data_IF_514351276055
#
_entry.id   IF_514351276055
#
_cell.length_a   1.000
_cell.length_b   1.000
_cell.length_c   1.000
_cell.angle_alpha   90.00
_cell.angle_beta   90.00
_cell.angle_gamma   90.00
#
_symmetry.space_group_name_H-M   'P 1'
#
loop_
_entity.id
_entity.type
_entity.pdbx_description
1 polymer ?
#
# COMPACT_ATOMS: atom_id res chain seq x y z
N UNK A 1 -15.93 25.08 3.93
CA UNK A 1 -14.75 24.70 5.20
C UNK A 1 -13.64 24.27 4.62
N UNK A 2 -12.72 24.76 5.35
CA UNK A 2 -11.13 24.18 5.23
C UNK A 2 -11.25 23.14 5.94
N UNK A 3 -10.29 21.88 5.60
CA UNK A 3 -10.09 21.03 6.04
C UNK A 3 -9.15 21.10 6.93
N UNK A 4 -9.82 19.69 8.06
CA UNK A 4 -8.85 19.77 9.42
C UNK A 4 -7.93 18.72 9.64
N UNK A 5 -8.47 17.33 8.69
CA UNK A 5 -7.70 16.24 8.65
C UNK A 5 -6.92 16.23 7.30
N UNK A 6 -5.39 16.15 7.08
CA UNK A 6 -4.57 15.44 6.30
C UNK A 6 -5.04 14.43 5.47
N UNK A 7 -5.86 14.14 4.37
CA UNK A 7 -5.97 13.28 3.17
C UNK A 7 -4.96 11.58 3.84
N UNK A 8 -3.35 12.38 3.62
CA UNK A 8 -2.29 11.53 3.94
C UNK A 8 -2.02 10.93 4.68
N UNK A 9 -2.52 11.09 6.27
CA UNK A 9 -2.46 10.89 7.20
C UNK A 9 -3.56 10.01 8.03
N UNK A 10 -2.45 8.97 8.79
CA UNK A 10 -3.70 8.00 9.48
C UNK A 10 -3.99 8.62 10.95
N UNK A 11 -5.07 9.09 10.82
CA UNK A 11 -6.12 9.64 11.19
C UNK A 11 -6.78 8.83 12.73
N UNK A 12 -6.26 7.47 13.00
CA UNK A 12 -7.06 6.19 14.34
C UNK A 12 -5.95 6.43 15.08
N UNK A 13 -4.54 5.89 14.66
CA UNK A 13 -3.82 5.57 15.37
C UNK A 13 -3.32 6.63 16.36
N UNK A 14 -2.89 6.80 17.42
CA UNK A 14 -2.48 7.50 18.25
C UNK A 14 -3.61 9.34 17.80
N UNK A 15 -4.90 8.81 18.04
CA UNK A 15 -5.55 10.21 17.77
C UNK A 15 -6.32 10.20 19.38
N UNK A 16 -5.68 11.98 19.50
CA UNK A 16 -5.78 12.32 20.92
C UNK A 16 -6.56 13.41 21.09
N UNK A 17 -7.59 13.74 20.19
CA UNK A 17 -8.18 14.99 20.06
C UNK A 17 -9.67 14.75 20.53
N UNK A 18 -9.95 13.94 21.10
CA UNK A 18 -10.95 13.75 22.18
C UNK A 18 -10.63 13.68 23.68
N UNK A 19 -9.40 13.07 24.26
CA UNK A 19 -9.03 13.34 25.26
C UNK A 19 -8.02 14.50 25.79
N UNK A 20 -7.60 15.24 24.86
CA UNK A 20 -7.15 16.35 25.07
C UNK A 20 -7.82 17.30 24.06
N UNK A 21 -8.86 18.26 24.74
CA UNK A 21 -9.84 19.28 24.14
C UNK A 21 -8.25 20.66 23.46
N UNK A 22 -8.52 20.55 22.10
CA UNK A 22 -7.32 21.92 22.36
C UNK A 22 -8.05 23.19 21.63
N UNK A 23 -7.84 24.52 21.88
CA UNK A 23 -8.20 25.95 21.80
C UNK A 23 -8.21 26.07 20.07
N UNK A 24 -9.37 26.69 20.02
CA UNK A 24 -9.97 26.52 18.40
C UNK A 24 -8.39 27.83 17.76
N UNK A 25 -8.01 27.16 16.68
CA UNK A 25 -6.64 28.10 15.66
C UNK A 25 -7.30 28.37 14.30
N UNK A 26 -6.50 29.24 14.36
CA UNK A 26 -6.59 29.45 12.51
C UNK A 26 -5.20 29.55 12.18
N UNK A 27 -4.73 28.76 11.67
CA UNK A 27 -3.09 27.92 11.44
C UNK A 27 -2.64 29.47 10.58
N UNK A 28 -1.15 30.12 11.32
CA UNK A 28 -0.34 30.48 10.52
C UNK A 28 0.60 30.39 10.68
N UNK A 29 1.30 29.72 11.44
CA UNK A 29 3.03 29.02 11.50
C UNK A 29 3.32 27.75 11.79
N UNK A 30 4.29 26.91 11.84
CA UNK A 30 4.30 25.51 11.09
C UNK A 30 5.26 25.57 12.06
N UNK A 31 5.66 24.87 13.41
CA UNK A 31 6.76 24.33 13.90
C UNK A 31 7.27 23.22 13.10
N UNK A 32 8.47 23.01 13.05
CA UNK A 32 8.83 21.64 12.48
C UNK A 32 9.95 21.00 14.10
N UNK A 33 10.07 20.25 14.24
CA UNK A 33 10.70 18.96 15.51
C UNK A 33 11.38 18.19 15.10
N UNK A 34 12.58 17.66 15.57
CA UNK A 34 12.66 15.95 15.30
C UNK A 34 12.82 15.45 16.81
N UNK A 35 12.04 14.47 16.65
CA UNK A 35 11.79 13.48 17.73
C UNK A 35 13.42 12.96 18.57
N UNK A 36 14.30 13.25 18.06
CA UNK A 36 15.32 12.45 18.90
C UNK A 36 15.27 10.94 18.76
N UNK A 37 14.34 10.30 17.84
CA UNK A 37 13.96 8.73 17.68
C UNK A 37 13.59 8.47 16.85
N UNK A 38 13.77 7.04 16.89
CA UNK A 38 13.44 6.20 15.71
C UNK A 38 12.10 5.84 15.23
N UNK A 39 11.53 6.05 16.31
CA UNK A 39 10.17 5.01 15.90
C UNK A 39 8.81 6.29 16.32
N UNK A 40 7.16 6.20 16.19
CA UNK A 40 6.13 6.66 16.73
C UNK A 40 6.31 6.93 18.48
N UNK A 41 6.85 8.22 18.44
CA UNK A 41 7.06 8.78 19.85
C UNK A 41 5.15 8.24 20.72
N UNK A 42 5.64 7.66 22.04
CA UNK A 42 3.98 7.57 23.15
C UNK A 42 3.59 9.15 23.24
N UNK A 43 4.09 10.18 23.24
CA UNK A 43 3.82 11.41 23.35
C UNK A 43 3.06 10.83 24.75
N UNK A 44 3.51 10.26 25.65
CA UNK A 44 3.03 10.04 26.86
C UNK A 44 1.41 10.08 27.01
N UNK A 45 0.74 9.24 26.30
CA UNK A 45 -0.81 9.20 26.18
C UNK A 45 -1.60 10.38 25.48
N UNK A 46 -0.60 11.16 24.38
CA UNK A 46 -1.51 12.54 24.23
C UNK A 46 -1.19 13.49 24.94
N UNK A 47 -0.16 13.67 26.08
CA UNK A 47 -0.26 14.70 26.98
C UNK A 47 1.45 15.76 26.70
N UNK A 48 2.19 15.14 25.61
CA UNK A 48 3.02 16.07 24.84
C UNK A 48 2.67 16.31 22.91
N UNK A 49 1.80 15.18 22.57
CA UNK A 49 1.51 15.16 21.19
C UNK A 49 1.43 16.03 20.34
N UNK A 50 2.33 16.15 18.90
CA UNK A 50 2.19 17.34 17.85
C UNK A 50 0.82 17.27 17.22
N UNK A 51 0.45 17.83 16.34
CA UNK A 51 -0.67 18.00 15.16
C UNK A 51 -0.42 16.81 14.65
N UNK A 52 0.90 16.47 14.10
CA UNK A 52 1.87 15.48 12.86
C UNK A 52 2.91 14.77 13.36
N UNK A 53 3.05 13.85 13.40
CA UNK A 53 4.54 13.05 13.54
C UNK A 53 4.58 12.15 11.80
N UNK A 54 5.71 12.77 11.06
CA UNK A 54 6.04 12.19 10.02
C UNK A 54 7.47 11.27 10.45
N UNK A 55 7.33 9.99 10.11
CA UNK A 55 8.57 8.61 10.13
C UNK A 55 8.77 8.21 8.44
N UNK A 56 10.05 7.90 8.54
CA UNK A 56 10.34 7.61 7.00
C UNK A 56 10.28 5.95 7.24
N UNK A 57 9.57 5.79 6.17
CA UNK A 57 9.54 4.59 5.07
C UNK A 57 10.95 4.23 4.10
N UNK A 58 11.90 3.60 4.91
CA UNK A 58 13.05 3.71 4.30
C UNK A 58 12.98 2.82 2.91
N UNK A 59 12.36 1.66 3.12
CA UNK A 59 12.15 0.44 2.10
C UNK A 59 11.64 1.57 0.97
N UNK A 60 10.24 2.22 1.21
CA UNK A 60 10.02 2.91 0.39
C UNK A 60 10.29 3.97 -0.34
N UNK A 61 11.33 4.82 0.23
CA UNK A 61 11.51 6.10 -0.05
C UNK A 61 10.95 7.05 -0.24
N UNK A 62 9.49 6.85 1.28
CA UNK A 62 8.26 7.57 1.23
C UNK A 62 8.36 7.99 2.87
N UNK A 63 7.24 8.58 3.09
CA UNK A 63 7.24 9.01 4.86
C UNK A 63 6.08 8.01 5.02
N UNK A 64 5.92 7.70 5.99
CA UNK A 64 4.53 7.63 7.02
C UNK A 64 3.53 8.92 7.86
N UNK A 65 2.54 9.27 7.97
CA UNK A 65 2.06 10.83 8.80
C UNK A 65 1.17 10.03 9.63
N UNK A 66 1.42 10.28 10.91
CA UNK A 66 0.20 9.89 11.53
C UNK A 66 -0.35 11.76 12.21
N UNK A 67 -1.82 11.86 11.88
CA UNK A 67 -2.47 13.10 12.80
C UNK A 67 -2.69 12.69 13.78
N UNK A 68 -2.59 13.48 15.36
CA UNK A 68 -3.07 13.28 16.90
C UNK A 68 -4.13 14.59 16.54
N UNK A 69 -4.40 15.81 16.24
CA UNK A 69 -5.48 16.85 16.61
C UNK A 69 -5.44 17.44 15.11
N UNK A 70 -7.07 17.51 15.02
CA UNK A 70 -7.34 18.64 13.52
C UNK A 70 -6.30 19.78 13.58
N UNK A 71 -5.98 20.28 12.73
CA UNK A 71 -5.03 21.64 12.33
C UNK A 71 -6.15 22.72 13.02
N UNK A 72 -7.70 23.07 13.08
CA UNK A 72 -7.88 24.20 13.57
C UNK A 72 -8.26 24.23 15.18
N UNK A 73 -6.75 23.40 15.91
CA UNK A 73 -7.48 22.97 17.01
C UNK A 73 -5.94 22.72 17.63
N UNK A 74 -5.05 23.78 18.79
CA UNK A 74 -3.64 23.46 19.04
C UNK A 74 -3.61 22.27 19.78
N UNK A 75 -2.45 21.70 19.69
CA UNK A 75 -1.45 20.29 19.90
C UNK A 75 -1.10 21.02 20.93
N UNK A 76 -0.13 19.84 21.85
CA UNK A 76 0.77 20.06 22.80
C UNK A 76 2.40 19.75 22.80
N UNK A 77 2.92 19.91 22.33
CA UNK A 77 4.52 19.68 22.09
C UNK A 77 5.39 20.76 22.15
N UNK A 78 4.28 22.11 22.42
CA UNK A 78 5.00 23.29 22.70
C UNK A 78 5.04 23.24 23.93
N UNK A 79 6.23 23.76 25.00
CA UNK A 79 5.55 24.48 26.24
C UNK A 79 5.34 26.29 26.42
N UNK A 80 4.28 26.28 27.16
CA UNK A 80 3.25 27.22 27.31
C UNK A 80 3.32 27.59 28.49
N UNK A 81 4.35 28.88 29.09
CA UNK A 81 4.41 29.20 29.84
C UNK A 81 3.87 30.34 30.35
N UNK A 82 3.13 30.75 31.38
CA UNK A 82 2.05 31.76 32.08
C UNK A 82 2.46 32.64 32.15
N UNK A 83 2.15 33.72 31.38
CA UNK A 83 2.83 35.12 31.12
C UNK A 83 3.66 35.56 29.81
N UNK A 84 4.09 34.36 28.86
CA UNK A 84 4.52 34.23 28.24
C UNK A 84 3.70 34.73 26.82
N UNK A 85 3.87 34.15 25.38
CA UNK A 85 3.37 34.14 23.98
C UNK A 85 2.38 33.10 23.49
N UNK A 86 2.14 32.50 24.90
CA UNK A 86 1.23 31.46 24.06
C UNK A 86 1.73 30.59 23.04
N UNK A 87 2.72 30.21 23.10
CA UNK A 87 3.28 29.61 22.07
C UNK A 87 2.59 27.93 21.50
N UNK A 88 1.71 27.36 22.46
CA UNK A 88 0.94 26.15 21.70
C UNK A 88 -0.18 26.85 21.37
N UNK A 89 -0.80 27.65 21.43
CA UNK A 89 -2.43 28.03 21.47
C UNK A 89 -2.21 29.19 20.50
N UNK A 90 -0.87 29.98 20.24
CA UNK A 90 -1.07 30.82 19.12
C UNK A 90 -0.95 30.29 17.45
N UNK A 91 -1.70 29.73 16.64
CA UNK A 91 -2.06 29.21 15.91
C UNK A 91 -1.06 28.61 15.48
N UNK A 92 0.02 27.78 15.91
CA UNK A 92 1.02 27.00 15.41
C UNK A 92 0.65 25.35 15.15
N UNK A 93 0.58 24.98 14.27
CA UNK A 93 0.70 23.66 13.63
C UNK A 93 1.89 22.88 13.52
N UNK A 94 2.15 21.84 14.31
CA UNK A 94 3.73 20.96 15.30
C UNK A 94 3.80 20.06 14.37
N UNK A 95 4.88 19.92 13.98
CA UNK A 95 5.38 18.77 13.03
C UNK A 95 6.36 18.15 13.57
N UNK A 96 6.18 16.66 14.14
CA UNK A 96 7.06 15.88 14.98
C UNK A 96 7.62 15.06 13.37
N UNK A 97 9.62 15.25 13.37
CA UNK A 97 10.16 14.72 12.19
C UNK A 97 10.42 13.52 13.01
N UNK A 98 10.22 12.01 12.33
CA UNK A 98 11.24 11.02 13.59
C UNK A 98 12.40 11.12 12.27
N UNK A 99 13.71 11.17 13.17
CA UNK A 99 15.04 11.31 13.13
C UNK A 99 15.79 12.31 14.24
N UNK A 100 16.68 12.41 14.05
CA UNK A 100 17.73 13.07 15.25
C UNK A 100 18.48 14.45 14.09
N UNK A 101 18.83 15.90 15.21
CA UNK A 101 19.75 16.66 14.54
C UNK A 101 20.75 16.65 15.23
N UNK A 102 21.41 15.92 16.35
CA UNK A 102 22.16 15.67 17.32
C UNK A 102 23.67 14.97 16.37
N UNK A 103 24.44 15.51 16.57
CA UNK A 103 25.95 14.84 15.42
C UNK A 103 26.49 13.50 16.38
N UNK A 104 26.55 13.80 17.85
CA UNK A 104 26.87 12.88 18.56
C UNK A 104 25.83 11.61 18.20
N UNK A 105 24.47 11.44 18.29
CA UNK A 105 23.54 10.28 18.43
C UNK A 105 23.40 9.87 16.99
N UNK A 106 23.56 10.77 15.97
CA UNK A 106 23.36 10.14 14.50
C UNK A 106 24.86 9.34 14.40
N UNK A 107 26.25 9.66 14.54
CA UNK A 107 27.79 8.81 14.71
C UNK A 107 27.33 8.29 15.36
N UNK A 108 26.60 7.39 16.92
CA UNK A 108 26.21 6.42 17.31
C UNK A 108 25.45 5.15 17.11
N UNK A 109 24.84 5.51 15.75
CA UNK A 109 23.65 4.90 14.86
C UNK A 109 24.89 3.92 13.49
N UNK A 110 25.73 4.64 13.61
CA UNK A 110 26.56 4.20 12.37
C UNK A 110 25.54 3.52 11.12
N UNK A 111 25.68 2.59 11.02
CA UNK A 111 25.27 2.33 9.54
C UNK A 111 23.22 1.87 10.14
N UNK A 112 22.99 2.13 10.96
CA UNK A 112 21.81 1.58 10.93
C UNK A 112 20.57 2.71 10.15
N UNK A 113 20.08 2.19 9.18
CA UNK A 113 19.12 3.78 8.73
C UNK A 113 17.98 4.87 9.66
N UNK A 114 18.78 5.13 9.38
CA UNK A 114 17.83 6.94 10.39
C UNK A 114 17.83 7.70 9.24
N UNK A 115 16.96 9.30 9.64
CA UNK A 115 17.21 10.51 8.97
C UNK A 115 18.03 11.23 10.12
N UNK A 116 19.04 11.89 9.64
CA UNK A 116 19.87 13.04 10.04
C UNK A 116 19.18 14.48 9.94
N UNK A 117 18.53 15.30 9.88
CA UNK A 117 17.77 16.33 9.87
C UNK A 117 18.74 17.34 9.05
N UNK A 118 20.43 17.41 9.66
CA UNK A 118 20.54 18.48 8.66
C UNK A 118 21.16 17.90 7.45
N UNK A 119 21.21 16.03 6.85
CA UNK A 119 20.90 15.99 5.79
C UNK A 119 19.78 15.15 5.22
N UNK A 120 18.90 15.61 5.81
CA UNK A 120 17.42 15.07 5.39
C UNK A 120 17.61 14.51 3.99
N UNK A 121 17.34 13.29 3.36
CA UNK A 121 17.06 12.81 2.16
C UNK A 121 15.93 13.26 1.06
N UNK A 122 16.25 13.57 -0.11
CA UNK A 122 15.22 14.73 -1.20
C UNK A 122 13.79 14.08 -0.79
N UNK A 123 13.49 12.79 -0.66
CA UNK A 123 12.57 11.66 -0.76
C UNK A 123 11.53 12.41 0.67
N UNK A 124 12.54 12.54 1.54
CA UNK A 124 11.99 12.78 3.09
C UNK A 124 11.20 14.05 3.15
N UNK A 125 12.15 15.06 2.64
CA UNK A 125 12.18 16.63 2.03
C UNK A 125 10.77 16.50 1.32
N UNK A 126 10.64 15.74 0.28
CA UNK A 126 9.20 15.89 -0.41
C UNK A 126 7.93 15.58 0.46
N UNK A 127 8.10 14.73 1.08
CA UNK A 127 6.99 13.84 2.00
C UNK A 127 6.16 14.86 3.62
N UNK A 128 7.53 15.87 3.88
CA UNK A 128 7.12 16.98 4.22
C UNK A 128 6.82 18.14 3.70
N UNK A 129 7.31 18.25 2.26
CA UNK A 129 6.77 19.29 1.85
C UNK A 129 5.23 18.97 1.02
N UNK A 130 4.73 17.89 0.79
CA UNK A 130 3.28 17.45 0.44
C UNK A 130 2.34 17.93 1.40
N UNK A 131 2.92 17.72 2.74
CA UNK A 131 1.86 18.05 4.05
C UNK A 131 1.83 19.72 3.83
N UNK A 132 2.63 20.39 3.61
CA UNK A 132 2.92 21.98 4.13
C UNK A 132 2.46 22.55 2.93
N UNK A 133 2.02 21.77 1.64
CA UNK A 133 1.72 21.93 0.38
C UNK A 133 0.20 22.08 0.78
N UNK A 134 -0.32 21.01 1.45
CA UNK A 134 -2.28 20.79 1.76
C UNK A 134 -2.37 21.76 2.57
N UNK A 135 -1.37 21.92 3.86
CA UNK A 135 -1.92 22.81 4.72
C UNK A 135 -2.32 24.30 4.45
N UNK A 136 -1.38 24.95 2.88
CA UNK A 136 -1.26 26.07 2.65
C UNK A 136 -2.76 26.28 1.23
N UNK A 137 -2.88 25.00 0.55
CA UNK A 137 -4.32 25.17 0.18
C UNK A 137 -5.26 24.88 0.84
N UNK A 138 -5.73 24.38 2.25
CA UNK A 138 -6.55 24.55 2.96
C UNK A 138 -6.82 25.90 3.74
N UNK A 139 -5.78 25.96 3.98
CA UNK A 139 -5.21 27.23 4.84
C UNK A 139 -4.23 28.40 4.39
N UNK A 140 -5.02 29.34 3.02
CA UNK A 140 -4.62 30.12 2.49
C UNK A 140 -3.84 31.49 3.13
N UNK A 141 -4.43 31.49 4.25
CA UNK A 141 -3.42 32.21 5.08
C UNK A 141 -1.63 31.97 5.67
N UNK A 142 -1.98 30.29 5.89
CA UNK A 142 -0.67 29.88 6.31
C UNK A 142 0.62 30.54 4.93
N UNK A 143 1.64 31.24 5.14
CA UNK A 143 2.79 31.38 3.78
C UNK A 143 3.48 30.22 3.71
N UNK A 144 3.65 29.28 2.92
CA UNK A 144 4.99 28.73 2.24
C UNK A 144 6.42 29.56 2.39
N UNK A 145 6.77 30.09 3.40
CA UNK A 145 8.14 30.44 3.73
C UNK A 145 8.72 30.43 4.70
N UNK A 146 10.17 30.49 4.53
CA UNK A 146 11.14 30.54 5.68
C UNK A 146 10.58 31.82 6.90
N UNK A 147 10.06 31.57 7.54
CA UNK A 147 10.38 32.48 8.67
C UNK A 147 11.12 32.53 9.96
N UNK A 148 11.87 32.14 9.83
CA UNK A 148 13.60 32.06 10.87
C UNK A 148 13.84 32.86 10.37
N UNK A 149 13.47 34.46 11.29
CA UNK A 149 14.59 35.23 10.89
C UNK A 149 16.06 35.22 11.52
N UNK A 150 16.20 34.48 12.68
CA UNK A 150 17.82 34.68 13.31
C UNK A 150 18.21 33.04 12.71
N UNK A 151 18.06 32.51 11.57
CA UNK A 151 18.52 31.64 10.81
C UNK A 151 18.36 29.96 11.36
N UNK A 152 18.95 29.12 10.88
CA UNK A 152 18.60 27.47 11.36
C UNK A 152 20.43 27.32 11.75
N UNK A 153 20.29 26.99 13.00
CA UNK A 153 21.23 26.92 14.03
C UNK A 153 21.90 24.79 13.94
N UNK A 154 22.68 24.83 13.97
CA UNK A 154 23.41 23.22 13.97
C UNK A 154 23.52 22.84 15.68
N UNK A 155 22.77 21.73 16.13
CA UNK A 155 22.71 20.96 17.10
C UNK A 155 23.87 21.03 17.68
N UNK A 156 24.50 21.25 18.75
CA UNK A 156 24.10 21.88 20.25
C UNK A 156 23.97 23.60 19.93
N UNK A 157 24.62 23.72 19.20
CA UNK A 157 24.11 25.43 19.14
C UNK A 157 23.27 26.29 19.25
N UNK A 158 22.28 25.58 18.54
CA UNK A 158 20.48 25.55 18.68
C UNK A 158 20.37 25.51 20.01
N UNK A 159 20.84 25.14 21.19
CA UNK A 159 19.95 24.46 22.23
C UNK A 159 19.79 25.18 22.81
N UNK A 160 18.99 25.10 24.21
CA UNK A 160 18.85 26.47 25.09
C UNK A 160 18.14 27.60 24.76
N UNK A 161 18.80 28.59 25.48
CA UNK A 161 19.01 30.05 25.44
C UNK A 161 19.94 30.69 24.22
N UNK A 162 19.48 30.35 22.74
CA UNK A 162 20.28 30.20 21.70
C UNK A 162 20.33 31.67 21.25
N UNK A 163 21.18 32.19 20.25
CA UNK A 163 20.94 33.48 19.02
C UNK A 163 19.83 33.16 18.73
N UNK A 164 19.24 31.76 18.35
CA UNK A 164 18.11 31.54 16.93
C UNK A 164 16.63 31.38 17.39
N UNK A 165 16.63 31.61 19.00
CA UNK A 165 15.65 31.96 19.82
C UNK A 165 14.64 32.96 19.55
N UNK A 166 13.63 33.48 18.78
CA UNK A 166 12.89 34.47 18.40
C UNK A 166 12.61 35.19 19.46
N UNK A 167 12.41 36.35 19.80
CA UNK A 167 11.85 37.31 21.08
C UNK A 167 10.51 37.09 20.50
N UNK A 168 9.67 37.16 21.78
CA UNK A 168 7.97 37.64 21.37
C UNK A 168 7.12 38.13 20.86
N UNK A 169 7.57 39.10 20.56
CA UNK A 169 7.42 40.33 19.54
C UNK A 169 7.40 39.72 17.87
N UNK A 170 8.72 38.65 17.72
CA UNK A 170 9.21 38.28 16.40
C UNK A 170 8.32 36.83 16.36
N UNK A 171 7.96 36.32 17.49
CA UNK A 171 6.88 35.50 17.00
C UNK A 171 6.13 35.56 17.11
N UNK A 172 5.20 36.73 17.79
CA UNK A 172 3.77 36.85 17.37
C UNK A 172 3.66 37.19 16.17
N UNK A 173 4.99 37.29 15.34
CA UNK A 173 4.83 38.17 13.87
C UNK A 173 5.17 37.04 12.65
N UNK A 174 5.71 36.00 13.60
CA UNK A 174 6.13 34.70 12.27
C UNK A 174 4.48 34.52 12.02
N UNK A 175 5.09 34.09 10.40
CA UNK A 175 4.28 33.82 9.62
C UNK A 175 4.84 32.84 8.44
N UNK A 176 5.01 31.51 8.54
CA UNK A 176 5.40 30.50 7.43
C UNK A 176 6.26 29.41 8.26
N UNK A 177 7.17 28.95 8.31
CA UNK A 177 7.73 28.08 8.55
C UNK A 177 9.25 28.19 9.53
N UNK A 178 9.20 27.84 11.02
CA UNK A 178 10.28 27.43 11.69
C UNK A 178 10.52 26.34 12.52
N UNK A 179 11.58 26.19 12.88
CA UNK A 179 12.22 24.91 13.55
C UNK A 179 11.80 25.02 15.52
N UNK A 180 11.72 24.30 16.35
CA UNK A 180 11.38 24.30 17.74
C UNK A 180 12.57 25.04 18.17
N UNK A 181 13.77 25.28 17.95
CA UNK A 181 14.75 26.16 18.26
C UNK A 181 13.99 27.95 18.33
N UNK A 182 13.70 28.18 17.23
CA UNK A 182 12.88 29.40 17.44
C UNK A 182 11.57 30.15 18.21
N UNK A 183 11.41 28.99 18.86
CA UNK A 183 10.28 28.92 19.93
C UNK A 183 10.18 29.68 21.15
N UNK A 184 9.94 30.73 21.83
CA UNK A 184 10.38 31.39 22.93
C UNK A 184 9.76 30.23 23.87
N UNK A 185 10.11 30.60 24.83
CA UNK A 185 10.20 29.88 26.42
C UNK A 185 10.55 28.63 26.23
N UNK A 186 10.88 27.98 24.99
CA UNK A 186 11.00 26.29 25.02
C UNK A 186 12.80 26.69 24.85
N UNK A 187 13.61 25.27 25.49
CA UNK A 187 14.59 25.05 25.78
C UNK A 187 15.24 24.32 24.52
N UNK A 188 14.40 23.49 23.55
CA UNK A 188 14.69 22.12 22.37
C UNK A 188 15.81 23.17 21.09
N UNK A 189 16.48 22.39 20.71
CA UNK A 189 17.59 23.12 19.49
C UNK A 189 16.89 22.37 18.22
N UNK A 190 16.46 21.47 18.46
CA UNK A 190 15.54 20.79 17.08
C UNK A 190 14.93 21.70 16.42
N UNK A 191 14.53 21.32 14.87
CA UNK A 191 15.21 20.14 14.19
C UNK A 191 17.36 20.52 13.58
N UNK A 192 17.72 21.77 14.73
CA UNK A 192 18.79 21.46 14.07
C UNK A 192 19.05 22.27 12.88
N UNK A 193 20.04 22.06 12.34
CA UNK A 193 20.33 23.05 10.82
C UNK A 193 19.94 22.77 9.71
N UNK A 194 18.01 22.02 9.71
CA UNK A 194 17.45 21.86 9.21
C UNK A 194 17.53 22.24 7.37
N UNK A 195 17.29 21.92 6.21
CA UNK A 195 17.14 22.21 4.74
C UNK A 195 16.18 22.91 4.41
N UNK A 196 15.44 24.17 5.35
CA UNK A 196 14.50 24.69 5.19
C UNK A 196 14.32 25.17 3.68
N UNK A 197 15.35 25.29 2.84
CA UNK A 197 15.84 26.17 1.37
C UNK A 197 14.96 25.10 0.88
N UNK A 198 15.35 23.97 1.19
CA UNK A 198 14.55 22.85 0.04
C UNK A 198 13.38 22.41 0.28
N UNK A 199 12.81 22.42 1.61
CA UNK A 199 11.39 22.02 1.82
C UNK A 199 10.87 23.05 1.18
N UNK A 200 10.89 24.63 1.77
CA UNK A 200 10.09 25.61 1.03
C UNK A 200 10.13 25.69 -0.65
N UNK A 201 11.11 25.00 -1.33
CA UNK A 201 11.32 24.65 -2.60
C UNK A 201 10.39 24.03 -3.14
N UNK A 202 10.20 22.69 -2.21
CA UNK A 202 9.79 21.32 -3.04
C UNK A 202 8.35 22.24 -2.72
N UNK A 203 7.91 22.25 -1.51
CA UNK A 203 6.45 22.76 -1.33
C UNK A 203 5.80 23.76 -2.41
N UNK A 204 6.43 24.63 -2.73
CA UNK A 204 6.21 25.84 -3.67
C UNK A 204 6.38 25.16 -5.08
N UNK A 205 7.07 24.61 -5.01
CA UNK A 205 6.91 23.70 -6.63
C UNK A 205 5.71 23.28 -7.02
N UNK A 206 5.26 23.78 -8.05
CA UNK A 206 4.25 23.34 -8.92
C UNK A 206 4.59 22.20 -8.66
N UNK A 207 3.80 21.10 -8.10
CA UNK A 207 3.97 19.51 -9.04
C UNK A 207 3.52 20.02 -10.38
N UNK A 208 4.55 19.55 -11.37
CA UNK A 208 4.07 18.86 -12.66
C UNK A 208 2.83 18.37 -11.96
N UNK A 209 1.49 18.50 -12.34
CA UNK A 209 0.25 17.42 -11.62
C UNK A 209 0.84 16.05 -12.03
N UNK A 210 1.04 15.02 -11.11
CA UNK A 210 0.17 14.43 -11.32
C UNK A 210 -1.32 15.02 -10.83
N UNK A 211 -2.34 15.36 -11.68
CA UNK A 211 -3.39 15.97 -11.20
C UNK A 211 -3.67 15.92 -9.65
N UNK A 212 -4.78 16.69 -9.18
CA UNK A 212 -5.63 16.31 -8.57
C UNK A 212 -6.24 15.35 -9.23
N UNK A 213 -6.11 14.11 -9.03
CA UNK A 213 -6.80 12.74 -8.85
C UNK A 213 -8.47 13.97 -7.94
N UNK A 214 -9.15 14.90 -8.91
CA UNK A 214 -10.85 14.86 -8.44
C UNK A 214 -10.91 13.68 -8.45
N UNK A 215 -12.02 13.54 -7.05
CA UNK A 215 -12.20 12.24 -6.48
C UNK A 215 -12.94 11.30 -8.01
N UNK A 216 -11.76 10.29 -8.57
CA UNK A 216 -11.95 10.43 -9.98
C UNK A 216 -13.84 10.36 -10.25
N UNK A 217 -14.30 11.16 -11.35
CA UNK A 217 -15.69 11.18 -11.50
C UNK A 217 -15.91 9.86 -11.43
N UNK A 218 -16.88 10.12 -9.87
CA UNK A 218 -17.54 8.82 -9.72
C UNK A 218 -17.38 7.44 -10.47
N UNK A 219 -16.46 6.52 -10.29
CA UNK A 219 -16.55 5.26 -10.87
C UNK A 219 -17.36 5.43 -11.65
N UNK A 220 -18.17 5.15 -12.63
CA UNK A 220 -19.42 4.61 -13.62
C UNK A 220 -19.60 3.39 -13.26
N UNK A 221 -20.20 2.95 -12.17
CA UNK A 221 -20.05 1.27 -11.59
C UNK A 221 -20.78 0.15 -12.48
N UNK A 222 -19.99 -0.56 -13.15
CA UNK A 222 -20.27 -1.82 -13.41
C UNK A 222 -20.72 -2.60 -12.75
N UNK A 223 -21.35 -3.63 -13.19
CA UNK A 223 -21.69 -5.20 -12.34
C UNK A 223 -20.49 -5.56 -11.55
N UNK A 224 -21.19 -5.99 -10.55
CA UNK A 224 -19.52 -6.60 -9.65
C UNK A 224 -19.71 -7.69 -10.62
N UNK A 225 -18.38 -8.22 -10.02
CA UNK A 225 -17.77 -9.52 -10.72
C UNK A 225 -16.72 -9.82 -9.47
N UNK A 226 -17.36 -11.88 -9.16
CA UNK A 226 -17.16 -12.07 -8.60
C UNK A 226 -16.33 -13.27 -8.99
N UNK A 227 -14.37 -13.14 -8.73
CA UNK A 227 -13.61 -13.91 -8.88
C UNK A 227 -12.85 -14.69 -7.77
N UNK A 228 -12.32 -15.90 -8.38
CA UNK A 228 -11.25 -16.41 -7.09
C UNK A 228 -10.25 -16.84 -8.35
N UNK A 229 -9.15 -17.06 -6.59
CA UNK A 229 -8.00 -17.77 -6.97
C UNK A 229 -7.84 -18.35 -5.91
N UNK A 230 -6.92 -20.11 -5.96
CA UNK A 230 -6.26 -20.78 -5.35
C UNK A 230 -4.99 -21.72 -6.49
N UNK A 231 -3.89 -21.26 -5.39
CA UNK A 231 -2.98 -23.03 -5.50
C UNK A 231 -3.77 -24.51 -5.41
N UNK A 232 -3.84 -25.14 -6.08
CA UNK A 232 -4.64 -26.26 -6.10
C UNK A 232 -3.50 -27.68 -5.91
N UNK A 233 -2.21 -27.32 -5.61
CA UNK A 233 -1.37 -28.15 -4.94
C UNK A 233 -1.68 -29.71 -5.02
N UNK A 234 -1.80 -29.95 -6.85
CA UNK A 234 -2.26 -31.48 -7.11
C UNK A 234 -1.02 -32.52 -7.03
N UNK A 235 -0.08 -31.89 -7.01
CA UNK A 235 1.33 -33.02 -6.86
C UNK A 235 1.45 -33.71 -5.56
N UNK A 236 0.74 -33.41 -4.95
CA UNK A 236 0.84 -34.30 -3.40
C UNK A 236 -0.44 -34.52 -3.04
N UNK A 237 -1.10 -35.92 -3.90
CA UNK A 237 -2.40 -36.42 -3.82
C UNK A 237 -2.46 -37.80 -3.15
N UNK A 238 -2.02 -37.83 -1.85
CA UNK A 238 -2.33 -39.38 -0.88
C UNK A 238 -3.27 -39.53 0.09
N UNK A 239 -3.71 -40.75 -0.07
CA UNK A 239 -4.95 -41.09 1.13
C UNK A 239 -6.60 -40.53 0.89
N UNK A 240 -6.55 -39.92 2.22
CA UNK A 240 -8.10 -39.21 2.36
C UNK A 240 -8.18 -37.27 1.21
N UNK A 241 -6.82 -37.20 1.26
CA UNK A 241 -6.39 -35.77 -0.01
C UNK A 241 -6.34 -36.65 -0.64
N UNK A 242 -7.32 -37.67 -1.76
CA UNK A 242 -7.05 -38.04 -3.22
C UNK A 242 -7.58 -36.68 -3.97
N UNK A 243 -7.05 -36.69 -5.07
CA UNK A 243 -7.52 -35.66 -5.59
C UNK A 243 -9.03 -35.52 -6.42
N UNK A 244 -9.48 -36.72 -6.62
CA UNK A 244 -10.93 -36.58 -6.04
C UNK A 244 -11.95 -36.37 -5.85
N UNK A 245 -11.07 -36.53 -4.31
CA UNK A 245 -12.02 -35.36 -3.02
C UNK A 245 -11.81 -34.60 -2.74
N UNK A 246 -10.90 -33.78 -3.00
CA UNK A 246 -10.34 -32.32 -3.36
C UNK A 246 -11.10 -32.07 -4.08
N UNK A 247 -10.94 -32.34 -5.17
CA UNK A 247 -12.00 -31.64 -6.48
C UNK A 247 -13.45 -32.08 -6.07
N UNK A 248 -14.68 -33.14 -5.48
CA UNK A 248 -15.56 -32.98 -5.22
C UNK A 248 -15.83 -31.74 -3.97
N UNK A 249 -14.85 -31.80 -2.92
CA UNK A 249 -15.02 -31.04 -1.81
C UNK A 249 -14.86 -29.78 -2.32
N UNK A 250 -13.98 -29.33 -3.05
CA UNK A 250 -13.74 -27.89 -4.04
C UNK A 250 -15.24 -27.76 -4.66
N UNK A 251 -15.90 -28.28 -5.32
CA UNK A 251 -16.92 -28.12 -6.38
C UNK A 251 -18.18 -27.93 -5.68
N UNK A 252 -18.02 -28.82 -4.23
CA UNK A 252 -19.19 -28.98 -3.45
C UNK A 252 -19.22 -27.16 -2.60
N UNK A 253 -18.25 -26.79 -1.89
CA UNK A 253 -17.91 -25.73 -1.62
C UNK A 253 -18.25 -23.86 -2.88
N UNK A 254 -17.54 -24.31 -3.71
CA UNK A 254 -17.90 -23.56 -4.84
C UNK A 254 -19.38 -23.02 -5.37
N UNK A 255 -20.07 -24.34 -5.30
CA UNK A 255 -21.65 -24.21 -5.60
C UNK A 255 -22.23 -23.37 -4.76
N UNK A 256 -21.79 -22.67 -3.31
CA UNK A 256 -22.18 -22.48 -2.47
C UNK A 256 -22.41 -20.78 -2.98
N UNK A 257 -21.48 -20.36 -3.81
CA UNK A 257 -21.17 -19.39 -3.69
C UNK A 257 -21.29 -18.41 -5.61
N UNK A 258 -21.98 -17.54 -5.94
CA UNK A 258 -22.06 -16.93 -7.34
C UNK A 258 -20.82 -16.54 -7.79
N UNK A 259 -20.05 -17.58 -8.21
CA UNK A 259 -18.60 -17.09 -8.76
C UNK A 259 -19.06 -17.18 -10.59
N UNK A 260 -18.11 -15.40 -11.01
CA UNK A 260 -18.18 -15.56 -11.90
C UNK A 260 -16.44 -16.03 -12.87
N UNK A 261 -15.62 -15.78 -12.55
CA UNK A 261 -14.52 -16.39 -12.80
C UNK A 261 -13.21 -17.58 -11.64
N UNK A 262 -13.13 -18.50 -11.86
CA UNK A 262 -12.18 -18.95 -10.75
C UNK A 262 -10.76 -19.23 -11.79
N UNK A 263 -9.82 -19.04 -10.68
CA UNK A 263 -8.14 -18.83 -11.27
C UNK A 263 -7.49 -20.24 -10.31
N UNK A 264 -6.77 -20.77 -11.13
CA UNK A 264 -6.33 -22.08 -10.21
C UNK A 264 -4.68 -22.07 -10.71
N UNK A 265 -4.15 -22.55 -9.22
CA UNK A 265 -2.52 -22.79 -10.13
C UNK A 265 -1.83 -24.20 -9.66
N UNK A 266 -1.21 -24.77 -10.50
CA UNK A 266 -0.86 -26.14 -9.85
C UNK A 266 -1.74 -27.09 -9.72
N UNK A 267 -2.06 -26.99 -11.66
CA UNK A 267 -3.57 -28.49 -11.92
C UNK A 267 -2.65 -29.45 -12.50
N UNK A 268 -1.96 -30.10 -12.37
CA UNK A 268 -0.75 -31.28 -12.72
C UNK A 268 -1.40 -32.03 -13.18
N UNK A 269 -0.41 -33.22 -14.10
CA UNK A 269 -0.92 -34.31 -14.82
C UNK A 269 -0.66 -35.45 -14.44
N UNK A 270 0.40 -35.72 -13.47
CA UNK A 270 0.76 -36.95 -12.83
C UNK A 270 -0.55 -37.60 -12.36
N UNK A 271 -1.45 -38.99 -12.60
CA UNK A 271 -0.52 -40.47 -13.51
C UNK A 271 -1.34 -40.56 -14.17
N UNK A 272 -0.85 -41.44 -15.20
CA UNK A 272 -1.47 -42.27 -16.23
C UNK A 272 -3.24 -42.57 -16.08
N UNK A 273 -3.71 -42.59 -17.30
CA UNK A 273 -4.91 -43.37 -17.63
C UNK A 273 -6.37 -43.10 -17.00
N UNK A 274 -7.55 -42.69 -17.71
CA UNK A 274 -8.86 -42.80 -17.41
C UNK A 274 -9.35 -41.72 -16.32
N UNK A 275 -8.88 -41.17 -15.49
CA UNK A 275 -9.15 -40.37 -14.19
C UNK A 275 -8.62 -39.05 -14.07
N UNK A 276 -8.24 -38.53 -15.09
CA UNK A 276 -7.51 -37.06 -15.55
C UNK A 276 -8.25 -36.12 -14.17
N UNK A 277 -7.15 -35.74 -13.00
CA UNK A 277 -7.36 -34.41 -13.06
C UNK A 277 -8.02 -33.33 -12.90
N UNK A 278 -7.86 -32.84 -14.09
CA UNK A 278 -8.26 -32.01 -14.95
C UNK A 278 -9.63 -32.47 -15.73
N UNK A 279 -10.19 -33.31 -15.90
CA UNK A 279 -11.62 -33.95 -15.86
C UNK A 279 -12.46 -33.75 -15.34
N UNK A 280 -11.85 -34.63 -13.81
CA UNK A 280 -13.05 -34.11 -12.81
C UNK A 280 -13.16 -32.67 -12.41
N UNK A 281 -12.42 -31.72 -12.29
CA UNK A 281 -12.46 -30.23 -12.03
C UNK A 281 -13.50 -30.13 -13.48
N UNK A 282 -12.95 -30.55 -14.37
CA UNK A 282 -13.88 -29.81 -15.61
C UNK A 282 -15.78 -30.47 -16.10
N UNK A 283 -15.41 -32.05 -15.70
CA UNK A 283 -16.28 -32.49 -15.77
C UNK A 283 -17.97 -32.00 -14.84
N UNK A 284 -17.26 -31.81 -13.52
CA UNK A 284 -17.65 -31.18 -12.54
C UNK A 284 -18.14 -29.60 -12.58
N UNK A 285 -17.33 -28.90 -12.80
CA UNK A 285 -17.02 -27.60 -13.25
C UNK A 285 -18.53 -26.79 -14.49
N UNK A 286 -17.98 -27.99 -15.64
CA UNK A 286 -18.68 -27.72 -16.51
C UNK A 286 -20.01 -28.14 -16.81
N UNK A 287 -20.47 -29.13 -16.44
CA UNK A 287 -21.88 -29.45 -15.52
C UNK A 287 -22.66 -28.57 -14.98
N UNK A 288 -21.82 -27.69 -13.95
CA UNK A 288 -22.57 -27.11 -12.98
C UNK A 288 -22.66 -25.84 -13.19
N UNK A 289 -21.66 -24.94 -13.77
CA UNK A 289 -21.22 -23.91 -14.03
C UNK A 289 -20.87 -23.41 -15.70
N UNK A 290 -21.98 -24.35 -16.33
CA UNK A 290 -21.86 -24.21 -17.78
C UNK A 290 -20.35 -24.33 -18.75
N UNK A 291 -20.48 -24.33 -20.02
CA UNK A 291 -19.12 -24.94 -20.48
C UNK A 291 -18.30 -24.00 -20.24
N UNK A 292 -17.02 -24.71 -19.91
CA UNK A 292 -15.73 -23.96 -19.41
C UNK A 292 -14.56 -23.40 -20.61
N UNK A 293 -14.27 -22.64 -20.74
CA UNK A 293 -13.15 -22.32 -21.96
C UNK A 293 -11.80 -22.50 -21.13
N UNK A 294 -10.92 -23.44 -21.24
CA UNK A 294 -9.61 -23.90 -20.39
C UNK A 294 -8.65 -23.44 -21.41
N UNK A 295 -7.47 -22.76 -20.79
CA UNK A 295 -6.25 -22.74 -21.43
C UNK A 295 -5.23 -23.36 -19.94
N UNK A 296 -4.11 -24.00 -20.65
CA UNK A 296 -3.11 -24.35 -20.15
C UNK A 296 -1.84 -23.71 -20.19
N UNK A 297 -1.39 -23.44 -18.77
CA UNK A 297 0.02 -23.42 -18.87
C UNK A 297 1.20 -24.06 -18.28
N UNK A 298 2.42 -24.32 -19.49
CA UNK A 298 3.14 -25.56 -18.47
C UNK A 298 2.78 -26.82 -17.88
N UNK A 299 3.69 -27.55 -17.47
CA UNK A 299 3.20 -28.73 -16.95
C UNK A 299 2.56 -29.48 -16.01
N UNK A 300 2.65 -28.61 -14.90
CA UNK A 300 1.37 -28.38 -13.90
C UNK A 300 0.37 -27.08 -13.97
N UNK A 301 0.38 -26.76 -15.03
CA UNK A 301 -0.80 -26.31 -15.30
C UNK A 301 -1.52 -25.26 -14.71
N UNK A 302 -1.94 -23.83 -15.42
CA UNK A 302 -2.34 -22.67 -14.51
C UNK A 302 -3.87 -22.58 -15.45
N UNK A 303 -4.99 -22.41 -14.84
CA UNK A 303 -5.73 -22.54 -16.02
C UNK A 303 -7.11 -21.19 -15.50
N UNK A 304 -7.92 -20.95 -15.96
CA UNK A 304 -8.97 -20.05 -15.32
C UNK A 304 -10.32 -20.52 -16.00
N UNK A 305 -11.41 -20.68 -15.27
CA UNK A 305 -12.26 -20.95 -15.47
C UNK A 305 -13.61 -19.92 -15.48
N UNK A 306 -14.15 -19.72 -16.75
CA UNK A 306 -15.44 -18.71 -16.78
C UNK A 306 -16.76 -19.52 -17.25
N UNK A 307 -17.48 -19.26 -15.96
CA UNK A 307 -19.31 -19.28 -15.75
C UNK A 307 -20.13 -18.62 -17.16
N UNK A 308 -20.23 -19.42 -18.09
CA UNK A 308 -20.92 -19.12 -19.29
C UNK A 308 -22.77 -18.40 -18.75
N UNK A 309 -22.81 -18.81 -17.26
CA UNK A 309 -24.47 -18.81 -17.40
C UNK A 309 -24.36 -16.87 -16.95
N UNK A 310 -23.40 -16.85 -16.82
CA UNK A 310 -22.95 -15.13 -15.87
C UNK A 310 -22.58 -14.35 -16.55
N UNK A 311 -21.11 -14.76 -17.43
CA UNK A 311 -20.23 -13.75 -18.20
C UNK A 311 -20.51 -14.74 -19.63
N UNK A 312 -20.25 -13.75 -20.60
CA UNK A 312 -20.00 -14.06 -21.94
C UNK A 312 -18.14 -14.24 -22.59
N UNK A 313 -17.88 -15.49 -22.47
CA UNK A 313 -16.53 -15.75 -22.73
C UNK A 313 -16.36 -14.44 -24.41
N UNK A 314 -15.19 -14.50 -24.48
CA UNK A 314 -14.69 -13.14 -25.75
C UNK A 314 -13.39 -14.52 -26.15
N UNK A 315 -12.02 -14.16 -25.33
CA UNK A 315 -11.23 -15.05 -25.63
C UNK A 315 -10.21 -15.37 -24.57
N UNK A 316 -9.54 -16.81 -25.02
CA UNK A 316 -8.23 -16.86 -23.70
C UNK A 316 -7.15 -17.09 -24.07
N UNK A 317 -5.87 -16.88 -23.75
CA UNK A 317 -4.39 -17.66 -24.21
C UNK A 317 -3.64 -17.75 -22.99
N UNK A 318 -1.85 -17.25 -23.19
CA UNK A 318 -0.93 -17.94 -22.27
C UNK A 318 0.18 -16.52 -22.22
N UNK A 319 0.12 -16.28 -21.48
CA UNK A 319 1.68 -15.14 -21.40
C UNK A 319 2.76 -16.01 -21.06
N UNK A 320 3.99 -15.57 -21.64
CA UNK A 320 4.92 -16.67 -21.10
C UNK A 320 5.71 -15.26 -20.69
N UNK A 321 5.92 -15.68 -19.33
CA UNK A 321 6.88 -14.85 -18.76
C UNK A 321 8.29 -15.13 -19.19
N UNK A 322 8.90 -14.16 -19.71
CA UNK A 322 9.99 -14.35 -20.25
C UNK A 322 11.09 -14.90 -19.88
N UNK A 323 11.55 -16.02 -21.29
CA UNK A 323 12.23 -17.10 -20.87
C UNK A 323 13.88 -16.37 -20.64
N UNK A 324 13.63 -16.07 -19.29
CA UNK A 324 15.32 -16.03 -19.17
C UNK A 324 16.03 -17.20 -18.46
N UNK A 325 17.27 -17.86 -19.14
CA UNK A 325 18.38 -18.52 -18.80
C UNK A 325 18.00 -18.57 -17.41
N UNK A 326 17.72 -18.56 -16.45
CA UNK A 326 17.48 -17.84 -14.62
C UNK A 326 16.53 -19.11 -14.31
N UNK A 327 15.39 -19.56 -15.62
CA UNK A 327 14.38 -20.73 -14.63
C UNK A 327 14.80 -22.23 -14.65
N UNK A 328 14.76 -23.13 -13.63
CA UNK A 328 15.11 -24.14 -13.70
C UNK A 328 13.87 -25.09 -14.42
N UNK A 329 13.99 -25.06 -15.52
CA UNK A 329 13.05 -26.15 -16.10
C UNK A 329 11.25 -25.96 -15.93
N UNK A 330 10.91 -25.28 -15.04
CA UNK A 330 9.68 -25.07 -14.81
C UNK A 330 8.93 -23.68 -15.70
N UNK A 331 7.55 -24.22 -16.49
CA UNK A 331 7.42 -23.18 -17.63
C UNK A 331 6.57 -22.29 -16.76
N UNK A 332 7.12 -20.88 -16.75
CA UNK A 332 6.30 -19.97 -15.47
C UNK A 332 5.51 -19.21 -15.87
N UNK A 333 4.75 -19.86 -16.84
CA UNK A 333 3.51 -18.83 -17.34
C UNK A 333 2.33 -18.34 -16.25
N UNK A 334 1.57 -17.48 -17.57
CA UNK A 334 0.41 -17.12 -16.66
C UNK A 334 -1.05 -17.74 -18.11
N UNK A 335 -2.08 -17.96 -17.22
CA UNK A 335 -3.13 -17.77 -18.06
C UNK A 335 -3.85 -16.89 -17.83
N UNK A 336 -4.75 -16.63 -19.23
CA UNK A 336 -5.84 -15.08 -19.47
C UNK A 336 -6.78 -15.48 -19.98
N UNK A 337 -8.12 -14.71 -19.60
CA UNK A 337 -8.97 -14.75 -19.84
C UNK A 337 -10.00 -13.41 -20.01
N UNK A 338 -10.46 -13.05 -21.27
CA UNK A 338 -11.13 -11.88 -21.55
C UNK A 338 -12.74 -11.83 -21.96
N UNK A 339 -13.71 -11.54 -20.64
CA UNK A 339 -15.22 -11.76 -20.91
C UNK A 339 -15.59 -10.40 -20.77
N UNK A 340 -17.21 -11.21 -20.96
CA UNK A 340 -18.16 -9.46 -20.72
C UNK A 340 -19.49 -9.88 -19.47
N UNK A 341 -19.29 -9.15 -18.87
CA UNK A 341 -20.96 -9.13 -18.01
C UNK A 341 -21.55 -7.51 -18.58
N UNK A 342 -22.76 -7.49 -18.56
CA UNK A 342 -23.78 -6.66 -18.55
C UNK A 342 -23.02 -5.43 -20.01
N UNK A 343 -22.29 -6.25 -20.78
CA UNK A 343 -21.20 -5.38 -22.08
C UNK A 343 -20.00 -4.85 -21.42
N UNK A 344 -19.69 -4.89 -20.42
CA UNK A 344 -18.30 -4.78 -20.11
C UNK A 344 -17.28 -5.77 -20.16
N UNK A 345 -16.75 -5.38 -21.13
CA UNK A 345 -15.09 -5.88 -21.10
C UNK A 345 -14.20 -6.20 -19.98
N UNK A 346 -14.17 -7.23 -19.14
CA UNK A 346 -13.20 -7.49 -18.16
C UNK A 346 -12.11 -8.79 -18.41
N UNK A 347 -10.50 -8.64 -17.97
CA UNK A 347 -9.92 -9.62 -18.11
C UNK A 347 -9.22 -10.16 -16.47
N UNK A 348 -9.67 -11.20 -16.38
CA UNK A 348 -8.92 -12.37 -14.92
C UNK A 348 -7.02 -12.71 -16.07
N UNK A 349 -6.24 -12.66 -15.09
CA UNK A 349 -4.82 -13.23 -14.95
C UNK A 349 -4.47 -14.23 -14.55
N UNK A 350 -4.36 -14.92 -14.41
CA UNK A 350 -3.95 -16.45 -13.36
C UNK A 350 -2.66 -16.61 -13.82
N UNK A 351 -1.67 -16.59 -12.13
CA UNK A 351 -0.37 -16.73 -12.46
C UNK A 351 0.66 -17.65 -11.54
N UNK A 352 1.38 -18.48 -11.56
CA UNK A 352 2.01 -19.02 -10.95
C UNK A 352 3.71 -18.33 -10.70
N UNK A 353 4.67 -17.97 -9.54
CA UNK A 353 5.48 -17.20 -10.35
C UNK A 353 6.65 -18.55 -9.47
N UNK A 354 8.15 -18.20 -9.85
CA UNK A 354 9.36 -18.90 -9.44
C UNK A 354 8.97 -19.68 -8.12
N UNK A 355 9.26 -20.42 -7.66
CA UNK A 355 9.49 -21.21 -6.35
C UNK A 355 10.67 -21.39 -5.51
N UNK A 356 11.53 -20.95 -6.52
CA UNK A 356 12.70 -21.46 -5.83
C UNK A 356 13.19 -20.20 -4.67
N UNK A 357 14.11 -20.76 -3.43
CA UNK A 357 14.33 -20.11 -2.83
C UNK A 357 15.72 -19.27 -2.98
N UNK A 358 15.95 -17.80 -1.82
CA UNK A 358 16.76 -17.11 -1.97
C UNK A 358 16.76 -15.91 -2.80
N UNK A 359 17.52 -14.73 -2.54
CA UNK A 359 17.27 -13.13 -2.77
C UNK A 359 17.48 -13.08 -4.32
N UNK A 360 17.83 -13.87 -5.30
CA UNK A 360 17.86 -14.25 -6.37
C UNK A 360 16.60 -14.52 -7.16
N UNK A 361 15.70 -14.91 -5.85
CA UNK A 361 14.62 -15.57 -6.36
C UNK A 361 13.39 -14.56 -6.54
N UNK A 362 13.57 -13.73 -5.44
CA UNK A 362 12.73 -12.31 -5.56
C UNK A 362 12.70 -11.77 -7.03
N UNK A 363 14.13 -11.28 -7.14
CA UNK A 363 14.39 -10.58 -8.09
C UNK A 363 13.56 -10.88 -9.65
N UNK A 364 13.46 -12.37 -9.59
CA UNK A 364 13.46 -13.05 -10.67
C UNK A 364 11.77 -12.99 -10.68
N UNK A 365 11.12 -13.19 -9.64
CA UNK A 365 9.65 -12.94 -9.02
C UNK A 365 8.66 -11.88 -9.96
N UNK A 366 9.75 -10.36 -9.33
CA UNK A 366 9.12 -9.17 -9.86
C UNK A 366 9.16 -9.36 -10.91
N UNK A 367 10.99 -9.57 -11.43
CA UNK A 367 10.99 -9.66 -13.27
C UNK A 367 9.56 -10.54 -14.06
N UNK A 368 9.40 -11.34 -13.69
CA UNK A 368 8.01 -12.30 -14.17
C UNK A 368 6.50 -11.43 -14.38
N UNK A 369 6.49 -10.87 -12.93
CA UNK A 369 5.44 -10.50 -12.70
C UNK A 369 5.42 -8.96 -13.46
N UNK A 370 6.05 -8.37 -13.82
CA UNK A 370 6.26 -7.07 -14.44
C UNK A 370 6.01 -7.24 -16.10
N UNK A 371 6.61 -8.29 -16.20
CA UNK A 371 6.68 -8.79 -17.69
C UNK A 371 5.48 -9.42 -17.62
N UNK A 372 4.66 -10.49 -16.97
CA UNK A 372 2.83 -10.44 -17.30
C UNK A 372 2.38 -9.27 -17.45
N UNK A 373 2.27 -7.90 -16.86
CA UNK A 373 1.57 -7.23 -16.70
C UNK A 373 1.89 -6.34 -18.12
N UNK A 374 2.98 -6.86 -18.73
CA UNK A 374 3.43 -5.54 -19.82
C UNK A 374 2.59 -6.33 -21.16
N UNK A 375 2.81 -7.68 -20.90
CA UNK A 375 1.84 -8.81 -21.99
C UNK A 375 0.25 -8.54 -21.94
N UNK A 376 -0.35 -8.85 -20.78
CA UNK A 376 -1.67 -8.85 -20.63
C UNK A 376 -2.18 -7.18 -20.72
N UNK A 377 -1.46 -5.91 -20.58
CA UNK A 377 -1.69 -4.52 -21.31
C UNK A 377 -1.87 -5.23 -22.78
N UNK A 378 -0.84 -5.51 -23.35
CA UNK A 378 -1.01 -5.77 -25.16
C UNK A 378 -2.47 -6.30 -25.60
N UNK A 379 -2.58 -7.48 -25.06
CA UNK A 379 -3.55 -8.38 -24.92
C UNK A 379 -4.67 -7.32 -24.36
N UNK A 380 -5.15 -6.88 -23.29
CA UNK A 380 -5.75 -5.93 -22.67
C UNK A 380 -6.52 -4.80 -24.24
N UNK A 381 -5.60 -3.74 -24.51
CA UNK A 381 -5.95 -3.30 -25.66
C UNK A 381 -6.32 -3.89 -26.91
N UNK A 382 -5.74 -5.44 -27.27
CA UNK A 382 -6.39 -5.95 -28.51
C UNK A 382 -7.46 -6.46 -28.21
N UNK A 383 -8.24 -6.29 -27.02
CA UNK A 383 -9.14 -6.97 -26.93
C UNK A 383 -10.34 -5.83 -26.41
N UNK A 384 -9.96 -4.50 -26.53
CA UNK A 384 -10.89 -3.75 -25.39
C UNK A 384 -11.21 -3.98 -24.27
N UNK A 385 -10.10 -4.24 -23.16
CA UNK A 385 -10.32 -4.03 -22.24
C UNK A 385 -9.70 -2.76 -21.50
N UNK A 386 -10.71 -2.51 -20.84
CA UNK A 386 -9.89 -1.01 -19.72
C UNK A 386 -9.25 -1.72 -18.72
N UNK A 387 -7.61 -0.94 -18.71
CA UNK A 387 -6.96 -1.27 -17.53
C UNK A 387 -7.55 -1.60 -16.10
N UNK A 388 -8.58 -0.69 -15.26
CA UNK A 388 -9.37 -0.42 -14.30
C UNK A 388 -10.51 -1.87 -14.03
N UNK A 389 -10.20 -2.99 -15.50
CA UNK A 389 -10.82 -3.92 -15.55
C UNK A 389 -10.29 -5.17 -15.73
N UNK A 390 -9.16 -4.95 -15.49
CA UNK A 390 -8.16 -6.12 -15.59
C UNK A 390 -7.74 -6.47 -13.84
N UNK A 391 -7.86 -8.33 -13.65
CA UNK A 391 -7.10 -8.57 -12.41
C UNK A 391 -6.28 -9.67 -12.71
N UNK A 392 -5.21 -9.44 -11.71
CA UNK A 392 -4.38 -10.00 -11.84
C UNK A 392 -4.43 -11.26 -10.42
N UNK A 393 -4.12 -12.38 -10.39
CA UNK A 393 -4.16 -13.32 -9.14
C UNK A 393 -4.00 -14.45 -9.45
N UNK A 394 -3.26 -15.36 -8.08
CA UNK A 394 -2.31 -16.39 -8.09
C UNK A 394 -1.16 -16.41 -7.00
N UNK A 395 -0.30 -17.59 -7.31
CA UNK A 395 0.13 -17.69 -6.41
C UNK A 395 1.90 -16.83 -6.88
N UNK A 396 1.98 -15.83 -5.83
CA UNK A 396 3.53 -14.86 -5.88
C UNK A 396 5.06 -15.83 -5.63
N UNK A 397 5.01 -16.88 -4.93
CA UNK A 397 5.82 -17.24 -3.88
C UNK A 397 7.00 -16.20 -3.17
N UNK A 398 6.15 -15.32 -2.71
CA UNK A 398 7.09 -14.31 -2.61
C UNK A 398 6.08 -13.44 -1.57
N UNK A 399 6.81 -13.02 -0.12
CA UNK A 399 5.92 -12.65 1.59
C UNK A 399 5.57 -11.38 1.10
N UNK A 400 6.10 -10.10 -0.02
CA UNK A 400 5.97 -8.85 -0.20
C UNK A 400 6.74 -8.02 -1.40
N UNK A 401 7.97 -8.68 -1.88
CA UNK A 401 8.90 -7.72 -2.94
C UNK A 401 7.49 -7.39 -3.96
N UNK A 402 6.82 -8.84 -4.61
CA UNK A 402 6.36 -8.87 -5.60
C UNK A 402 4.91 -7.84 -5.34
N UNK A 403 4.39 -8.06 -3.86
CA UNK A 403 3.14 -6.50 -4.21
C UNK A 403 3.52 -5.52 -3.89
N UNK A 404 4.75 -5.08 -3.67
CA UNK A 404 5.87 -3.83 -3.42
C UNK A 404 5.97 -2.95 -4.60
N UNK A 405 6.37 -4.43 -5.96
CA UNK A 405 6.71 -3.54 -7.28
C UNK A 405 5.08 -3.46 -8.12
N UNK A 406 4.23 -4.09 -7.57
CA UNK A 406 3.04 -4.38 -8.11
C UNK A 406 2.09 -2.92 -7.88
N UNK A 407 2.88 -2.30 -6.58
CA UNK A 407 2.07 -1.21 -6.40
C UNK A 407 2.89 0.09 -6.93
N UNK A 408 4.50 -0.14 -7.27
CA UNK A 408 4.76 0.81 -7.82
C UNK A 408 4.47 1.05 -9.30
N UNK A 409 3.46 -0.23 -9.61
CA UNK A 409 3.61 -0.02 -11.19
C UNK A 409 1.93 0.33 -11.26
N UNK A 410 1.31 0.83 -10.04
CA UNK A 410 -0.17 1.36 -9.85
C UNK A 410 -0.96 0.06 -10.19
N UNK A 411 -0.43 -0.98 -9.55
CA UNK A 411 -1.45 -2.22 -8.87
C UNK A 411 -1.81 -2.42 -7.60
N UNK A 412 -2.71 -1.95 -6.77
CA UNK A 412 -2.95 -2.38 -5.40
C UNK A 412 -3.62 -4.04 -5.07
N UNK A 413 -3.05 -4.29 -4.02
CA UNK A 413 -3.50 -5.80 -3.29
C UNK A 413 -5.19 -5.36 -3.01
N UNK A 414 -6.12 -5.88 -3.35
CA UNK A 414 -7.36 -6.01 -3.17
C UNK A 414 -7.58 -6.21 -1.88
N UNK A 415 -6.76 -7.04 -0.78
CA UNK A 415 -7.10 -7.13 0.64
C UNK A 415 -6.33 -6.02 1.44
N UNK A 416 -6.10 -5.16 0.51
CA UNK A 416 -5.04 -3.43 1.33
C UNK A 416 -6.55 -3.50 1.95
N UNK A 417 -6.70 -3.01 3.86
CA UNK A 417 -7.30 -1.95 4.09
C UNK A 417 -8.56 -3.38 4.20
N UNK A 418 -8.57 -4.51 4.03
CA UNK A 418 -9.35 -5.48 5.12
C UNK A 418 -9.14 -6.46 5.86
N UNK A 419 -9.95 -7.28 6.45
CA UNK A 419 -9.62 -8.16 7.82
C UNK A 419 -8.50 -9.18 7.11
N UNK A 420 -8.36 -9.27 5.72
CA UNK A 420 -7.26 -9.97 4.95
C UNK A 420 -6.03 -9.94 4.41
N UNK A 421 -5.97 -8.19 5.01
CA UNK A 421 -4.57 -7.87 4.73
C UNK A 421 -3.63 -8.47 4.83
N UNK A 422 -3.50 -9.32 5.96
CA UNK A 422 -2.25 -10.21 7.12
C UNK A 422 -2.77 -11.79 6.78
N UNK A 423 -3.59 -11.90 5.93
CA UNK A 423 -3.94 -13.15 6.24
C UNK A 423 -2.91 -13.96 5.35
N UNK A 424 -2.59 -15.13 6.63
CA UNK A 424 -1.38 -16.29 6.10
C UNK A 424 -2.21 -17.09 4.67
N UNK A 425 -1.70 -17.07 3.61
CA UNK A 425 -2.63 -17.63 2.20
C UNK A 425 -1.53 -19.48 2.25
N UNK A 426 -0.87 -19.26 2.75
CA UNK A 426 0.41 -20.76 2.43
C UNK A 426 0.10 -21.04 3.71
N UNK A 427 -0.42 -22.83 3.73
CA UNK A 427 0.43 -23.40 5.45
C UNK A 427 1.15 -24.80 4.49
N UNK A 428 2.05 -25.04 4.77
CA UNK A 428 2.25 -26.32 5.07
C UNK A 428 1.13 -27.54 5.16
N UNK A 429 1.34 -28.70 4.85
CA UNK A 429 0.12 -29.92 5.36
C UNK A 429 0.43 -30.17 6.67
N UNK A 430 1.37 -29.92 7.59
CA UNK A 430 1.64 -29.50 8.67
C UNK A 430 1.12 -28.62 9.81
N UNK A 431 0.72 -27.59 8.66
CA UNK A 431 0.55 -26.54 9.74
C UNK A 431 1.06 -25.46 10.14
N UNK A 432 2.74 -25.49 9.66
CA UNK A 432 3.61 -25.04 11.02
C UNK A 432 4.36 -23.90 9.64
N UNK A 433 4.53 -23.83 8.06
CA UNK A 433 4.84 -22.69 7.65
C UNK A 433 3.35 -21.99 7.67
N UNK A 434 3.08 -20.82 7.75
CA UNK A 434 2.67 -19.64 7.50
C UNK A 434 3.22 -17.94 6.66
N UNK A 435 2.83 -18.76 5.32
CA UNK A 435 3.18 -17.89 4.71
C UNK A 435 2.08 -16.96 3.67
N UNK A 436 2.50 -15.83 3.23
CA UNK A 436 1.62 -14.78 2.40
C UNK A 436 2.19 -14.78 0.66
N UNK A 437 1.29 -15.72 0.40
CA UNK A 437 2.00 -16.08 -1.40
C UNK A 437 1.01 -15.87 -2.49
N UNK A 438 -0.50 -16.18 -2.08
CA UNK A 438 -1.42 -15.84 -3.00
C UNK A 438 -1.79 -14.16 -3.04
N UNK A 439 -2.29 -13.17 -3.67
CA UNK A 439 -2.28 -12.05 -4.16
C UNK A 439 -3.75 -11.69 -5.35
N UNK A 440 -4.13 -10.88 -4.78
CA UNK A 440 -5.01 -10.61 -6.00
C UNK A 440 -4.78 -8.60 -6.10
N UNK A 441 -4.12 -8.44 -7.48
CA UNK A 441 -4.01 -7.29 -7.72
C UNK A 441 -4.97 -6.80 -8.86
N UNK A 442 -5.29 -5.47 -8.69
CA UNK A 442 -6.25 -4.25 -9.51
C UNK A 442 -5.38 -3.15 -9.40
N UNK A 443 -5.91 -2.81 -10.85
CA UNK A 443 -4.99 -1.02 -11.31
C UNK A 443 -5.60 -0.10 -10.09
N UNK A 444 -4.90 0.32 -9.56
CA UNK A 444 -5.00 2.07 -7.96
C UNK A 444 -6.71 2.84 -8.50
N UNK A 445 -6.73 2.89 -9.79
CA UNK A 445 -7.73 3.23 -10.27
C UNK A 445 -9.16 2.59 -10.47
N UNK A 446 -9.28 1.64 -10.39
CA UNK A 446 -9.93 0.53 -10.29
C UNK A 446 -11.32 0.75 -9.77
N UNK A 447 -12.25 0.44 -9.58
CA UNK A 447 -13.62 0.52 -9.27
C UNK A 447 -13.28 -0.38 -8.08
N UNK A 448 -14.15 -0.30 -6.93
CA UNK A 448 -14.59 -1.31 -5.48
C UNK A 448 -13.88 -2.64 -5.81
N UNK A 449 -12.94 -3.03 -5.31
CA UNK A 449 -12.82 -4.43 -5.07
C UNK A 449 -11.21 -4.38 -3.93
N UNK A 450 -12.25 -5.89 -3.41
CA UNK A 450 -12.01 -6.49 -2.35
C UNK A 450 -11.80 -8.11 -1.82
N UNK A 451 -11.01 -8.80 -1.59
CA UNK A 451 -10.61 -9.83 -0.82
C UNK A 451 -12.05 -9.81 0.09
N UNK A 452 -12.93 -10.60 0.04
CA UNK A 452 -14.17 -10.47 0.51
C UNK A 452 -14.09 -11.99 1.43
N UNK A 453 -13.37 -12.99 1.31
CA UNK A 453 -12.77 -13.99 2.20
C UNK A 453 -11.65 -14.52 1.77
N UNK A 454 -11.15 -15.47 2.45
CA UNK A 454 -9.78 -16.01 2.62
C UNK A 454 -10.50 -17.65 2.95
N UNK A 455 -10.54 -18.66 2.58
CA UNK A 455 -11.19 -19.94 2.96
C UNK A 455 -9.72 -21.16 3.12
N UNK A 456 -9.81 -21.41 4.36
CA UNK A 456 -8.57 -22.24 4.41
C UNK A 456 -9.49 -23.11 4.38
N UNK A 457 -8.98 -24.25 3.53
CA UNK A 457 -9.09 -26.24 3.68
C UNK A 457 -8.08 -26.79 3.87
N UNK A 458 -7.20 -27.50 4.61
CA UNK A 458 -6.13 -28.72 4.23
C UNK A 458 -6.79 -29.72 4.27
N UNK A 459 -7.80 -29.75 3.33
CA UNK A 459 -8.12 -31.18 2.66
C UNK A 459 -8.38 -31.12 1.48
N UNK A 460 -8.16 -29.66 1.34
CA UNK A 460 -8.66 -29.40 -0.57
C UNK A 460 -6.78 -28.70 -0.60
N UNK A 461 -6.26 -28.01 -0.26
CA UNK A 461 -5.10 -27.20 -0.54
C UNK A 461 -4.24 -26.79 0.87
N UNK A 462 -2.53 -27.25 0.30
CA UNK A 462 -1.92 -26.22 1.93
C UNK A 462 -2.21 -24.16 1.54
N UNK A 463 -2.60 -24.10 0.16
CA UNK A 463 -2.98 -22.72 -0.16
C UNK A 463 -4.69 -22.34 0.41
N UNK A 464 -4.68 -21.06 0.32
CA UNK A 464 -6.55 -20.73 0.82
C UNK A 464 -6.69 -20.24 -0.40
N UNK A 465 -7.79 -20.32 -0.44
CA UNK A 465 -9.03 -19.83 -1.66
C UNK A 465 -8.93 -18.57 -1.37
N UNK A 466 -8.41 -17.12 -2.49
CA UNK A 466 -9.29 -16.22 -2.54
C UNK A 466 -10.60 -15.96 -3.00
N UNK A 467 -11.43 -15.24 -2.34
CA UNK A 467 -12.93 -14.80 -3.11
C UNK A 467 -12.35 -13.08 -3.31
N UNK A 468 -12.16 -12.99 -4.38
CA UNK A 468 -12.38 -11.12 -4.93
C UNK A 468 -13.96 -10.62 -5.60
N UNK A 469 -14.18 -9.88 -4.71
CA UNK A 469 -15.20 -9.10 -5.50
C UNK A 469 -14.76 -7.50 -5.96
N UNK A 470 -15.13 -7.60 -7.29
CA UNK A 470 -14.95 -6.09 -7.94
C UNK A 470 -16.04 -5.64 -8.68
N UNK A 471 -16.13 -4.19 -8.41
CA UNK A 471 -17.07 -3.79 -9.21
C UNK A 471 -16.14 -3.25 -11.12
N UNK A 472 -17.02 -3.90 -11.81
CA UNK A 472 -16.14 -3.09 -13.53
C UNK A 472 -16.41 -1.52 -13.21
N UNK A 473 -15.62 -0.84 -14.05
CA UNK A 473 -15.80 0.43 -14.19
C UNK A 473 -16.67 0.45 -15.89
N UNK A 474 -17.42 1.46 -15.80
CA UNK A 474 -18.24 1.80 -17.13
C UNK A 474 -16.64 2.96 -17.62
N UNK A 475 -16.79 3.12 -19.00
CA UNK A 475 -15.64 3.54 -19.58
C UNK A 475 -16.48 4.32 -21.00
#
# INVERSE_FOLDING_TARGET
MSKTLYPGANTTAQNFASKYVGSTMSPNVVVLHSTEGWDWPSYSGGATAPHFTIKPNFAKKTVEVRQHFPVNKSARALENRGGGVETNTLNAVQIELVGTCDPPTHKKRGTVSHIFMPEAPDWFIQGVADLLKWLHAEWPDFPLKDAAKRGWGAYPSSYGASRYRLSFTEWNNAYGVVGHQHVPENSHGDPGNFPIAKLIAASKAGTKPEPPVDPPPPVDLGPEVISTTLNAASYNATGARTYKGRVDRYVVRRLKYPVDVMNFQEVGNGINRASKPNCLMRSRLDTKFGAVYKRRAGDKGRYNYVNLLRVKHIKGGLITAARSTQFRSDDKQASWEVYEKDSIRAMDVSFHLENDEGAVADAKRVSSMLNIVAQALVIAKTYKVDVRNILFTGDTNSQGMVAAAMKVAHWRNAATGTEYENAHTFTDWNGRARERFDYAFVHETAGPATVSAVHRDTDISDHAELVIRRHLTRV
#
